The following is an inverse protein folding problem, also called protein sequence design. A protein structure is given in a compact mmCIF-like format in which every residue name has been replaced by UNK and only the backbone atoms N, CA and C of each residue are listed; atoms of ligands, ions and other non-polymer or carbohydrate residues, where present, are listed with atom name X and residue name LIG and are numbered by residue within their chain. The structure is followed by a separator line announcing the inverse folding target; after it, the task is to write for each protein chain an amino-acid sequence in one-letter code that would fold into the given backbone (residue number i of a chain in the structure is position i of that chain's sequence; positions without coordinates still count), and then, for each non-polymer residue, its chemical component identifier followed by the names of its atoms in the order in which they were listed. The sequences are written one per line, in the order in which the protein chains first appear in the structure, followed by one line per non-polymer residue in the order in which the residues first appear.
data_IF_328401742315
#
_entry.id   IF_328401742315
#
_cell.length_a   1.000
_cell.length_b   1.000
_cell.length_c   1.000
_cell.angle_alpha   90.00
_cell.angle_beta   90.00
_cell.angle_gamma   90.00
#
_symmetry.space_group_name_H-M   'P 1'
#
loop_
_entity.id
_entity.type
_entity.pdbx_description
1 polymer ?
#
# COMPACT_ATOMS: atom_id res chain seq x y z
N UNK A 1 28.98 81.06 50.50
CA UNK A 1 28.41 81.67 49.43
C UNK A 1 26.97 80.08 49.25
N UNK A 2 25.77 80.77 49.52
CA UNK A 2 24.64 80.08 49.77
C UNK A 2 24.51 79.11 48.58
N UNK A 3 23.64 78.29 49.33
CA UNK A 3 22.40 77.19 48.68
C UNK A 3 22.17 77.20 47.24
N UNK A 4 21.38 76.17 46.52
CA UNK A 4 20.71 75.05 46.88
C UNK A 4 20.63 73.52 46.41
N UNK A 5 20.37 72.24 47.57
CA UNK A 5 19.94 71.53 46.57
C UNK A 5 18.06 71.36 46.46
N UNK A 6 17.23 70.74 45.43
CA UNK A 6 17.62 69.43 44.98
C UNK A 6 16.72 69.23 43.81
N UNK A 7 17.04 68.13 42.85
CA UNK A 7 15.81 68.12 42.17
C UNK A 7 15.89 65.73 42.08
N UNK A 8 15.16 65.40 42.60
CA UNK A 8 14.39 64.05 42.50
C UNK A 8 13.80 64.00 41.57
N UNK A 9 14.36 63.26 40.31
CA UNK A 9 13.67 62.88 39.13
C UNK A 9 12.96 61.54 39.32
N UNK A 10 11.83 61.43 40.13
CA UNK A 10 11.46 60.23 40.42
C UNK A 10 10.09 60.02 39.36
N UNK A 11 10.58 59.19 38.02
CA UNK A 11 9.72 58.85 36.82
C UNK A 11 9.35 57.87 37.23
N UNK A 12 7.43 58.02 37.40
CA UNK A 12 6.31 57.03 37.22
C UNK A 12 6.59 56.26 35.60
N UNK A 13 7.29 54.93 35.85
CA UNK A 13 7.13 53.89 35.15
C UNK A 13 5.60 53.27 35.15
N UNK A 14 4.39 54.02 34.14
CA UNK A 14 3.13 53.81 34.51
C UNK A 14 3.08 52.15 33.94
N UNK A 15 2.81 51.77 35.28
CA UNK A 15 1.79 50.14 34.65
C UNK A 15 0.51 50.46 34.22
N UNK A 16 0.81 49.98 32.57
CA UNK A 16 -0.17 49.46 31.66
C UNK A 16 -0.63 48.21 32.16
N UNK A 17 -1.68 47.83 32.33
CA UNK A 17 -2.65 47.38 32.90
C UNK A 17 -2.75 45.98 31.45
N UNK A 18 -1.97 45.24 31.19
CA UNK A 18 -1.72 44.33 30.37
C UNK A 18 -3.31 43.71 30.60
N UNK A 19 -4.25 43.94 29.32
CA UNK A 19 -5.35 43.73 28.75
C UNK A 19 -4.84 42.05 28.58
N UNK A 20 -5.20 41.22 29.48
CA UNK A 20 -5.11 39.74 29.61
C UNK A 20 -6.44 39.53 28.64
N UNK A 21 -5.76 39.33 27.47
CA UNK A 21 -6.84 38.97 26.65
C UNK A 21 -7.28 37.26 27.23
N UNK A 22 -8.41 37.59 27.96
CA UNK A 22 -9.29 36.39 28.64
C UNK A 22 -9.07 35.29 27.26
N UNK A 23 -8.36 34.62 26.64
CA UNK A 23 -8.60 33.19 25.38
C UNK A 23 -9.79 32.39 25.84
N UNK A 24 -11.18 33.10 25.44
CA UNK A 24 -12.25 32.64 26.13
C UNK A 24 -12.14 30.58 25.71
N UNK A 25 -11.41 29.60 26.60
CA UNK A 25 -11.61 28.52 26.65
C UNK A 25 -13.57 28.18 26.20
N UNK A 26 -13.43 28.18 24.79
CA UNK A 26 -14.55 27.60 24.49
C UNK A 26 -14.57 26.47 25.27
N UNK A 27 -15.62 25.85 26.11
CA UNK A 27 -16.33 24.43 26.20
C UNK A 27 -16.54 23.71 24.99
N UNK A 28 -15.79 23.40 24.87
CA UNK A 28 -15.84 22.40 23.22
C UNK A 28 -16.95 21.44 24.05
N UNK A 29 -18.05 21.80 24.12
CA UNK A 29 -18.99 20.67 24.41
C UNK A 29 -18.07 19.24 23.63
N UNK A 30 -17.84 17.79 23.46
CA UNK A 30 -17.40 16.91 23.03
C UNK A 30 -18.50 16.68 21.69
N UNK A 31 -18.45 16.67 20.00
CA UNK A 31 -19.16 16.33 19.70
C UNK A 31 -19.94 14.87 20.25
N UNK A 32 -21.45 14.91 20.05
CA UNK A 32 -21.93 13.29 19.98
C UNK A 32 -20.83 12.45 19.53
N UNK A 33 -20.37 11.08 20.37
CA UNK A 33 -19.46 10.25 19.46
C UNK A 33 -19.88 9.57 18.43
N UNK A 34 -19.86 9.56 17.66
CA UNK A 34 -20.05 8.46 16.47
C UNK A 34 -19.81 7.11 17.13
N UNK A 35 -20.27 6.11 17.32
CA UNK A 35 -19.71 4.44 18.10
C UNK A 35 -19.72 3.53 16.52
N UNK A 36 -20.17 3.67 15.47
CA UNK A 36 -19.31 3.79 14.30
C UNK A 36 -18.64 4.19 13.58
N UNK A 37 -18.11 5.46 13.56
CA UNK A 37 -16.79 5.92 13.00
C UNK A 37 -15.59 5.98 14.60
N UNK A 38 -15.70 5.45 15.65
CA UNK A 38 -15.07 4.97 16.98
C UNK A 38 -14.29 3.32 16.34
N UNK A 39 -15.37 2.66 16.18
CA UNK A 39 -15.33 1.21 15.83
C UNK A 39 -14.20 0.73 14.40
N UNK A 40 -14.64 2.25 13.07
CA UNK A 40 -13.95 1.92 12.21
C UNK A 40 -12.75 2.64 12.09
N UNK A 41 -12.41 3.13 13.17
CA UNK A 41 -10.97 3.99 13.34
C UNK A 41 -10.59 3.03 14.18
N UNK A 42 -11.08 2.43 15.41
CA UNK A 42 -10.38 1.31 15.59
C UNK A 42 -9.95 0.04 14.70
N UNK A 43 -10.62 -0.23 13.81
CA UNK A 43 -10.32 -1.55 12.83
C UNK A 43 -9.52 -0.74 11.84
N UNK A 44 -9.40 0.43 11.25
CA UNK A 44 -8.03 0.77 11.02
C UNK A 44 -7.00 0.99 11.28
N UNK A 45 -6.66 0.89 12.63
CA UNK A 45 -5.93 0.90 13.67
C UNK A 45 -5.35 -0.35 13.87
N UNK A 46 -5.62 -1.61 13.57
CA UNK A 46 -5.48 -2.86 13.81
C UNK A 46 -3.81 -2.59 13.07
N UNK A 47 -3.13 -3.32 13.48
CA UNK A 47 -1.41 -3.47 13.48
C UNK A 47 -1.60 -4.83 11.83
N UNK A 48 -0.25 -5.00 11.26
CA UNK A 48 -0.26 -5.66 10.39
C UNK A 48 1.52 -6.22 10.45
N UNK A 49 1.35 -7.34 10.56
CA UNK A 49 2.53 -8.42 10.99
C UNK A 49 3.10 -7.95 9.05
N UNK A 50 4.52 -7.81 9.71
CA UNK A 50 5.61 -7.52 9.00
C UNK A 50 6.06 -8.55 8.07
N UNK A 51 6.24 -8.64 6.88
CA UNK A 51 6.87 -9.55 5.89
C UNK A 51 8.23 -9.23 5.42
N UNK A 52 8.71 -10.53 5.35
CA UNK A 52 10.49 -10.49 5.19
C UNK A 52 11.13 -10.44 3.90
N UNK A 53 11.63 -10.20 3.14
CA UNK A 53 12.26 -9.95 1.71
C UNK A 53 13.27 -11.20 1.95
N UNK A 54 13.16 -12.35 0.90
CA UNK A 54 13.93 -13.58 1.11
C UNK A 54 15.58 -13.16 0.54
N UNK A 55 15.72 -11.82 0.38
CA UNK A 55 17.30 -11.94 -0.46
C UNK A 55 17.78 -11.22 0.82
N UNK A 56 17.10 -10.65 1.53
CA UNK A 56 17.86 -9.52 2.84
C UNK A 56 17.92 -10.00 3.59
N UNK A 57 16.52 -10.71 4.29
CA UNK A 57 16.00 -10.90 5.65
C UNK A 57 15.06 -9.30 6.22
N UNK A 58 15.47 -8.49 5.74
CA UNK A 58 14.69 -7.41 6.45
C UNK A 58 12.98 -7.37 5.98
N UNK A 59 13.01 -6.34 6.63
CA UNK A 59 11.66 -5.69 6.25
C UNK A 59 11.71 -4.18 4.92
N UNK A 60 10.79 -4.86 4.05
CA UNK A 60 10.37 -3.42 3.08
C UNK A 60 10.11 -2.16 3.66
N UNK A 61 10.94 -1.06 3.47
CA UNK A 61 10.99 0.24 4.36
C UNK A 61 9.39 0.95 4.28
N UNK A 62 8.56 0.58 3.23
CA UNK A 62 7.30 1.09 2.86
C UNK A 62 6.36 0.10 3.28
N UNK A 63 6.95 -1.06 4.16
CA UNK A 63 5.50 -1.76 4.47
C UNK A 63 4.67 -1.28 5.53
N UNK A 64 3.37 -1.18 5.40
CA UNK A 64 1.92 -0.58 6.17
C UNK A 64 2.45 -1.42 7.23
N UNK A 65 2.44 -0.41 8.68
CA UNK A 65 2.25 -1.04 9.92
C UNK A 65 1.13 -1.13 10.52
N UNK A 66 0.11 -0.73 9.92
CA UNK A 66 -1.42 -1.09 10.15
C UNK A 66 -2.10 -0.89 8.84
N UNK A 67 -3.64 -1.42 8.91
CA UNK A 67 -4.75 -1.04 8.43
C UNK A 67 -4.84 0.10 7.30
N UNK A 68 -4.62 1.25 8.30
CA UNK A 68 -4.69 2.25 8.06
C UNK A 68 -3.84 2.53 6.84
N UNK A 69 -2.57 2.55 7.13
CA UNK A 69 -1.49 2.91 6.30
C UNK A 69 -1.20 2.23 4.94
N UNK A 70 -1.91 0.82 5.05
CA UNK A 70 -1.94 -0.14 4.05
C UNK A 70 -2.58 0.66 2.62
N UNK A 71 -4.01 1.48 3.19
CA UNK A 71 -4.88 1.85 2.34
C UNK A 71 -4.45 3.72 1.81
N UNK A 72 -3.42 4.24 2.35
CA UNK A 72 -2.85 5.11 2.26
C UNK A 72 -1.22 5.01 1.24
N UNK A 73 -0.87 4.18 1.09
CA UNK A 73 -0.04 3.78 0.35
C UNK A 73 -0.19 4.23 -1.60
N UNK A 74 0.55 4.73 -1.97
CA UNK A 74 1.04 5.22 -3.43
C UNK A 74 1.50 3.77 -4.31
N UNK A 75 1.26 4.62 -5.30
CA UNK A 75 1.57 3.46 -6.53
C UNK A 75 2.45 3.35 -6.57
N UNK A 76 3.61 3.88 -6.51
CA UNK A 76 5.37 4.04 -6.84
C UNK A 76 5.31 3.26 -5.49
N UNK A 77 4.79 3.65 -4.19
CA UNK A 77 5.03 2.46 -2.89
C UNK A 77 4.97 0.92 -3.59
N UNK A 78 3.49 0.92 -3.88
CA UNK A 78 2.94 -0.54 -4.07
C UNK A 78 4.04 -1.13 -5.04
N UNK A 79 4.25 -0.57 -6.13
CA UNK A 79 5.39 -1.05 -6.87
C UNK A 79 6.97 -1.43 -6.46
N UNK A 80 7.32 -0.23 -5.70
CA UNK A 80 8.74 -1.02 -4.81
C UNK A 80 8.30 -2.06 -3.67
N UNK A 81 7.26 -2.13 -3.83
CA UNK A 81 6.88 -3.14 -2.67
C UNK A 81 7.14 -4.27 -2.98
N UNK A 82 6.07 -4.96 -4.36
CA UNK A 82 6.29 -5.49 -5.44
C UNK A 82 7.38 -6.22 -5.84
N UNK A 83 8.42 -5.36 -6.25
CA UNK A 83 9.82 -5.62 -6.72
C UNK A 83 10.75 -6.09 -5.85
N UNK A 84 10.66 -5.49 -4.24
CA UNK A 84 11.01 -6.08 -3.03
C UNK A 84 10.75 -7.21 -2.68
N UNK A 85 9.72 -7.33 -2.93
CA UNK A 85 9.00 -9.05 -2.80
C UNK A 85 9.41 -9.68 -3.83
N UNK A 86 9.33 -9.64 -5.13
CA UNK A 86 10.48 -10.75 -6.51
C UNK A 86 8.81 -10.69 -6.84
N UNK A 87 7.60 -9.80 -6.76
CA UNK A 87 6.18 -10.50 -7.60
C UNK A 87 6.38 -9.39 -8.66
N UNK A 88 7.13 -8.63 -9.03
CA UNK A 88 7.28 -7.85 -10.54
C UNK A 88 8.00 -8.32 -10.82
N UNK A 89 9.73 -8.98 -10.94
CA UNK A 89 10.73 -9.46 -11.32
C UNK A 89 10.55 -10.91 -10.54
N UNK A 90 9.72 -11.88 -11.89
CA UNK A 90 9.77 -13.33 -11.48
C UNK A 90 11.53 -13.63 -11.47
N UNK A 91 11.62 -14.57 -10.47
CA UNK A 91 13.02 -15.14 -10.13
C UNK A 91 13.13 -16.52 -9.27
N UNK A 92 14.21 -16.42 -8.82
CA UNK A 92 14.69 -17.95 -7.75
C UNK A 92 13.56 -18.22 -6.92
N UNK A 93 13.48 -16.48 -6.16
CA UNK A 93 12.75 -16.35 -5.29
C UNK A 93 10.91 -16.27 -5.00
N UNK A 94 10.82 -16.03 -6.33
CA UNK A 94 9.07 -15.75 -6.10
C UNK A 94 8.21 -16.25 -6.00
N UNK A 95 9.00 -18.46 -5.91
CA UNK A 95 7.95 -19.47 -6.15
C UNK A 95 8.05 -19.56 -4.54
N UNK A 96 8.98 -18.90 -3.55
CA UNK A 96 8.91 -19.64 -2.47
C UNK A 96 8.24 -18.60 -1.36
N UNK A 97 7.81 -18.02 -1.57
CA UNK A 97 6.71 -17.26 -1.11
C UNK A 97 5.26 -17.88 -0.78
N UNK A 98 4.80 -17.92 -0.15
CA UNK A 98 3.24 -18.97 -0.34
C UNK A 98 2.39 -18.52 -0.67
N UNK A 99 2.17 -17.04 -1.28
CA UNK A 99 1.03 -16.96 -1.96
C UNK A 99 1.80 -15.62 -3.14
N UNK A 100 2.10 -16.10 -4.74
CA UNK A 100 2.36 -15.32 -5.80
C UNK A 100 1.66 -14.79 -6.48
N UNK A 101 1.47 -13.62 -6.84
CA UNK A 101 0.50 -12.80 -7.61
C UNK A 101 1.50 -12.17 -8.14
N UNK A 102 0.51 -12.42 -9.43
CA UNK A 102 1.34 -11.84 -11.04
C UNK A 102 0.94 -10.10 -11.15
N UNK A 103 2.15 -9.70 -10.66
CA UNK A 103 2.20 -8.78 -11.22
C UNK A 103 2.15 -7.80 -12.16
N UNK A 104 2.89 -8.34 -13.07
CA UNK A 104 3.14 -7.76 -14.68
C UNK A 104 3.13 -6.12 -15.25
N UNK A 105 4.06 -5.57 -15.75
CA UNK A 105 4.84 -4.89 -15.60
C UNK A 105 3.95 -3.97 -16.69
N UNK A 106 2.64 -4.34 -17.27
CA UNK A 106 2.12 -3.73 -18.40
C UNK A 106 1.45 -2.81 -17.76
N UNK A 107 2.00 -1.10 -18.27
CA UNK A 107 1.70 -0.30 -17.16
C UNK A 107 0.49 0.30 -17.30
N UNK A 108 -1.07 -0.54 -17.42
CA UNK A 108 -2.37 -0.45 -17.46
C UNK A 108 -2.64 -0.76 -16.34
N UNK A 109 -2.47 -1.33 -14.87
CA UNK A 109 -2.75 -1.47 -14.02
C UNK A 109 -3.18 -0.61 -13.30
N UNK A 110 -4.44 -0.18 -12.32
CA UNK A 110 -4.80 0.80 -11.94
C UNK A 110 -4.55 0.39 -10.42
N UNK A 111 -4.43 1.74 -9.53
CA UNK A 111 -4.15 1.18 -8.00
C UNK A 111 -5.35 1.16 -7.48
N UNK A 112 -6.01 0.70 -7.39
CA UNK A 112 -7.00 -0.50 -7.25
C UNK A 112 -6.62 -1.70 -7.09
N UNK A 113 -6.37 -2.23 -8.75
CA UNK A 113 -5.69 -3.89 -8.90
C UNK A 113 -4.49 -3.84 -8.14
N UNK A 114 -3.76 -2.70 -8.35
CA UNK A 114 -2.17 -2.95 -7.31
C UNK A 114 -2.49 -3.20 -6.15
N UNK A 115 -3.63 -2.20 -5.73
CA UNK A 115 -3.42 -2.37 -3.98
C UNK A 115 -4.38 -3.88 -3.55
N UNK A 116 -5.04 -4.57 -4.48
CA UNK A 116 -5.85 -5.30 -4.52
C UNK A 116 -4.55 -6.95 -4.34
N UNK A 117 -4.22 -6.79 -5.11
CA UNK A 117 -3.30 -7.64 -5.27
C UNK A 117 -1.89 -7.51 -4.34
N UNK A 118 -1.71 -6.68 -3.90
CA UNK A 118 -0.84 -6.23 -2.86
C UNK A 118 -1.51 -6.89 -1.35
N UNK A 119 -2.71 -6.65 -1.48
CA UNK A 119 -3.41 -6.89 -0.37
C UNK A 119 -4.00 -8.84 0.04
N UNK A 120 -3.71 -9.20 -1.27
CA UNK A 120 -4.06 -11.05 -0.77
C UNK A 120 -2.21 -11.07 -0.79
N UNK A 121 -1.64 -10.78 -1.42
CA UNK A 121 -0.35 -10.90 -0.99
C UNK A 121 0.02 -10.78 0.38
N UNK A 122 -0.61 -10.02 1.48
CA UNK A 122 -0.41 -9.39 2.97
C UNK A 122 -1.27 -10.42 3.36
N UNK A 123 -2.49 -11.04 2.79
CA UNK A 123 -3.29 -12.30 3.19
C UNK A 123 -4.34 -10.72 4.03
N UNK A 124 -4.62 -9.75 3.29
CA UNK A 124 -5.49 -9.18 3.81
C UNK A 124 -6.97 -9.22 3.45
N UNK A 125 -8.21 -9.51 4.02
CA UNK A 125 -9.39 -9.73 3.44
C UNK A 125 -10.34 -8.90 2.97
N UNK A 126 -11.03 -9.25 1.62
CA UNK A 126 -11.57 -8.42 1.11
C UNK A 126 -10.91 -7.62 -0.35
N UNK A 127 -9.50 -7.60 -0.11
CA UNK A 127 -8.48 -7.83 -1.18
C UNK A 127 -8.58 -9.06 -2.40
N UNK A 128 -9.70 -9.38 -2.75
CA UNK A 128 -9.53 -10.61 -3.57
C UNK A 128 -9.88 -9.64 -4.75
N UNK A 129 -8.50 -10.05 -5.95
CA UNK A 129 -9.01 -10.03 -7.43
C UNK A 129 -10.51 -10.65 -7.95
N UNK A 130 -11.40 -10.06 -8.65
CA UNK A 130 -12.47 -10.52 -9.13
C UNK A 130 -12.34 -11.94 -10.14
N UNK A 131 -12.96 -13.18 -10.06
CA UNK A 131 -12.47 -14.29 -10.60
C UNK A 131 -12.34 -13.90 -12.08
N UNK A 132 -13.22 -13.31 -12.58
CA UNK A 132 -13.06 -12.66 -13.86
C UNK A 132 -11.70 -12.09 -14.50
N UNK A 133 -11.21 -11.30 -13.68
CA UNK A 133 -9.77 -10.62 -13.79
C UNK A 133 -8.50 -11.57 -13.36
N UNK A 134 -8.86 -12.82 -12.73
CA UNK A 134 -8.09 -13.76 -12.61
C UNK A 134 -8.21 -14.61 -13.74
N UNK A 135 -9.35 -14.87 -14.19
CA UNK A 135 -9.62 -15.97 -15.65
C UNK A 135 -8.90 -15.34 -16.89
N UNK A 136 -8.99 -13.63 -17.14
CA UNK A 136 -8.47 -13.18 -18.09
C UNK A 136 -6.45 -13.73 -18.04
N UNK A 137 -6.10 -13.14 -17.02
CA UNK A 137 -5.11 -13.56 -17.21
C UNK A 137 -4.19 -14.52 -17.51
N UNK A 138 -4.74 -16.17 -17.47
CA UNK A 138 -4.53 -17.39 -17.46
C UNK A 138 -5.02 -18.15 -19.26
N UNK A 139 -6.30 -17.17 -19.63
CA UNK A 139 -6.82 -17.39 -20.78
C UNK A 139 -6.26 -17.18 -21.83
N UNK A 140 -5.47 -17.86 -22.58
CA UNK A 140 -4.52 -17.25 -23.60
C UNK A 140 -5.88 -16.33 -25.06
N UNK A 141 -5.55 -15.65 -25.08
CA UNK A 141 -6.83 -15.27 -25.99
C UNK A 141 -7.20 -16.33 -27.27
N UNK A 142 -8.05 -15.65 -27.90
CA UNK A 142 -8.40 -17.00 -28.71
C UNK A 142 -7.55 -16.73 -30.22
N UNK A 143 -6.92 -15.76 -30.37
CA UNK A 143 -6.01 -15.66 -31.41
C UNK A 143 -4.51 -16.16 -30.98
N UNK A 144 -4.13 -15.88 -30.15
CA UNK A 144 -3.68 -17.31 -29.32
C UNK A 144 -3.27 -18.27 -29.42
N UNK A 145 -4.75 -18.68 -29.00
CA UNK A 145 -5.04 -20.38 -28.93
C UNK A 145 -4.91 -20.44 -31.01
N UNK A 146 -5.56 -20.08 -31.56
CA UNK A 146 -5.35 -20.06 -33.23
C UNK A 146 -4.06 -20.13 -33.33
N UNK A 147 -3.10 -19.22 -33.38
CA UNK A 147 -2.24 -18.90 -33.59
C UNK A 147 -1.05 -20.00 -32.50
N UNK A 148 -1.09 -20.47 -31.88
CA UNK A 148 -0.49 -21.72 -31.31
C UNK A 148 -0.38 -22.74 -32.02
N UNK A 149 -1.94 -22.99 -32.59
CA UNK A 149 -2.74 -24.39 -33.02
C UNK A 149 -2.19 -23.96 -34.84
N UNK A 150 -2.20 -23.28 -35.10
CA UNK A 150 -1.14 -23.25 -36.29
C UNK A 150 -0.25 -23.63 -36.54
N UNK A 151 1.12 -22.72 -35.76
CA UNK A 151 2.34 -23.10 -35.46
C UNK A 151 2.44 -24.80 -35.32
N UNK A 152 1.47 -24.79 -34.38
CA UNK A 152 1.93 -26.81 -34.04
C UNK A 152 1.85 -27.59 -34.96
N UNK A 153 0.85 -26.88 -36.11
CA UNK A 153 0.25 -27.97 -37.42
C UNK A 153 1.36 -27.94 -38.61
N UNK A 154 1.74 -26.53 -38.62
CA UNK A 154 3.15 -26.15 -38.63
C UNK A 154 4.58 -27.03 -38.94
N UNK A 155 4.78 -27.84 -37.39
CA UNK A 155 5.54 -28.73 -36.50
C UNK A 155 5.87 -29.64 -37.02
N UNK A 156 4.62 -30.55 -37.69
CA UNK A 156 4.40 -31.62 -38.22
C UNK A 156 4.90 -33.24 -37.23
N UNK A 157 5.84 -32.60 -35.78
CA UNK A 157 6.55 -33.85 -34.68
C UNK A 157 5.11 -34.19 -33.80
N UNK A 158 4.06 -33.06 -33.41
CA UNK A 158 3.59 -33.18 -32.49
C UNK A 158 2.55 -34.36 -32.65
N UNK A 159 2.04 -35.38 -34.00
CA UNK A 159 0.61 -36.24 -33.85
C UNK A 159 1.80 -37.73 -33.53
N UNK A 160 3.15 -37.56 -33.69
CA UNK A 160 4.04 -38.78 -33.48
C UNK A 160 4.42 -39.04 -32.15
N UNK A 161 4.82 -38.17 -31.68
CA UNK A 161 5.38 -37.74 -30.13
C UNK A 161 4.10 -37.54 -29.16
N UNK A 162 2.86 -37.08 -29.59
CA UNK A 162 1.78 -37.20 -28.49
C UNK A 162 1.30 -39.23 -28.86
N UNK A 163 1.51 -39.64 -29.63
CA UNK A 163 1.16 -41.27 -30.23
C UNK A 163 1.95 -42.05 -29.60
N UNK A 164 3.35 -42.33 -28.94
CA UNK A 164 4.30 -42.09 -28.23
C UNK A 164 4.21 -41.97 -26.96
N UNK A 165 3.96 -40.51 -26.63
CA UNK A 165 3.59 -40.37 -25.04
C UNK A 165 2.13 -41.24 -24.29
N UNK A 166 1.26 -41.47 -25.26
CA UNK A 166 -0.26 -41.55 -24.65
C UNK A 166 -0.03 -43.23 -24.64
N UNK A 167 0.95 -44.09 -25.62
CA UNK A 167 1.12 -45.56 -25.42
C UNK A 167 0.31 -45.77 -26.24
N UNK A 168 -0.39 -45.48 -27.13
CA UNK A 168 -1.62 -45.86 -28.28
C UNK A 168 -0.92 -46.38 -29.50
N UNK A 169 -0.56 -47.67 -29.47
CA UNK A 169 0.03 -48.52 -30.50
C UNK A 169 -1.04 -49.50 -31.34
#
# INVERSE_FOLDING_TARGET
MEAPSPTDTRSPHRNLPSLITSNRRRCRTPAPSNPALDTKIHEMSLPLAPFIMLDSGAVHPAFPRTLLHFWLLTEDQLDALAAGYHQASFGRWTLQYPCTIAWTWSGDLSLEQKRRKMGKFIGLRGCNTPVEEQQHQWVKTEEQIMEDARRARMSGDGDDEIRRKMGWY
#
